data_IF_088597783191
#
_entry.id   IF_088597783191
#
_cell.length_a   1.000
_cell.length_b   1.000
_cell.length_c   1.000
_cell.angle_alpha   90.00
_cell.angle_beta   90.00
_cell.angle_gamma   90.00
#
_symmetry.space_group_name_H-M   'P 1'
#
loop_
_entity.id
_entity.type
_entity.pdbx_description
1 polymer ?
#
# COMPACT_ATOMS: atom_id res chain seq x y z
N UNK A 1 11.41 14.93 -17.01
CA UNK A 1 10.59 14.49 -17.85
C UNK A 1 11.26 13.31 -19.10
N UNK A 2 10.70 11.99 -19.06
CA UNK A 2 11.43 11.15 -19.86
C UNK A 2 10.71 11.25 -21.01
N UNK A 3 11.96 11.40 -22.51
CA UNK A 3 11.20 10.99 -23.97
C UNK A 3 10.23 9.81 -23.91
N UNK A 4 9.44 10.22 -24.96
CA UNK A 4 8.63 8.76 -25.56
C UNK A 4 9.22 7.67 -25.56
N UNK A 5 10.33 7.51 -26.44
CA UNK A 5 11.47 6.19 -26.55
C UNK A 5 12.04 5.85 -25.68
N UNK A 6 12.38 6.53 -24.49
CA UNK A 6 12.76 5.78 -23.09
C UNK A 6 11.86 5.53 -22.09
N UNK A 7 10.54 5.64 -22.13
CA UNK A 7 9.48 4.68 -21.44
C UNK A 7 8.89 3.83 -22.34
N UNK A 8 9.27 3.54 -23.95
CA UNK A 8 8.84 2.43 -24.73
C UNK A 8 9.60 1.11 -24.20
N UNK A 9 11.00 2.22 -24.41
CA UNK A 9 12.04 0.71 -23.73
C UNK A 9 12.12 0.49 -22.56
N UNK A 10 11.55 1.20 -21.31
CA UNK A 10 11.70 0.80 -19.93
C UNK A 10 10.32 -0.17 -19.95
N UNK A 11 9.72 0.50 -20.45
CA UNK A 11 7.89 -0.98 -20.70
C UNK A 11 8.35 -2.23 -21.51
N UNK A 12 9.60 -2.32 -22.14
CA UNK A 12 9.40 -3.46 -23.02
C UNK A 12 10.55 -3.95 -22.32
N UNK A 13 11.46 -3.51 -21.63
CA UNK A 13 12.25 -4.24 -20.45
C UNK A 13 11.37 -4.89 -20.00
N UNK A 14 10.83 -3.95 -18.93
CA UNK A 14 9.93 -4.61 -17.35
C UNK A 14 8.82 -5.76 -17.93
N UNK A 15 8.50 -5.53 -19.11
CA UNK A 15 7.53 -7.06 -19.54
C UNK A 15 8.44 -8.17 -19.79
N UNK A 16 9.46 -8.28 -20.37
CA UNK A 16 10.24 -9.31 -20.40
C UNK A 16 10.76 -9.77 -19.10
N UNK A 17 11.14 -8.62 -18.06
CA UNK A 17 11.59 -9.29 -16.48
C UNK A 17 10.36 -9.86 -15.95
N UNK A 18 9.36 -9.43 -16.05
CA UNK A 18 8.26 -9.99 -15.35
C UNK A 18 7.72 -11.13 -15.78
N UNK A 19 8.24 -11.39 -17.41
CA UNK A 19 7.77 -12.53 -18.03
C UNK A 19 8.69 -13.73 -17.56
N UNK A 20 10.12 -13.47 -17.24
CA UNK A 20 10.76 -14.34 -16.95
C UNK A 20 10.62 -14.73 -15.29
N UNK A 21 10.40 -13.50 -14.38
CA UNK A 21 9.97 -13.88 -13.05
C UNK A 21 8.65 -14.67 -13.15
N UNK A 22 7.47 -14.60 -13.80
CA UNK A 22 6.70 -15.53 -13.75
C UNK A 22 6.90 -17.13 -14.08
N UNK A 23 7.57 -17.05 -15.04
CA UNK A 23 8.06 -18.62 -15.40
C UNK A 23 8.36 -19.39 -13.68
N UNK A 24 8.71 -19.02 -13.15
CA UNK A 24 9.16 -20.16 -12.07
C UNK A 24 7.96 -20.74 -11.00
N UNK A 25 7.27 -19.22 -11.01
CA UNK A 25 5.27 -19.78 -10.60
C UNK A 25 4.77 -20.18 -11.28
N UNK A 26 5.09 -20.15 -12.59
CA UNK A 26 4.29 -20.99 -13.33
C UNK A 26 4.35 -22.76 -13.62
N UNK A 27 5.85 -22.69 -13.57
CA UNK A 27 6.53 -23.69 -13.53
C UNK A 27 6.34 -24.78 -11.78
N UNK A 28 6.42 -23.75 -10.76
CA UNK A 28 5.67 -24.66 -9.28
C UNK A 28 4.06 -24.85 -9.57
N UNK A 29 3.08 -24.30 -10.23
CA UNK A 29 1.87 -24.40 -10.35
C UNK A 29 1.69 -25.75 -11.18
N UNK A 30 2.99 -25.79 -12.37
CA UNK A 30 2.41 -27.25 -13.11
C UNK A 30 3.28 -28.60 -12.42
N UNK A 31 4.45 -28.13 -11.28
CA UNK A 31 4.92 -28.99 -10.46
C UNK A 31 4.17 -29.72 -9.60
N UNK A 32 3.00 -28.84 -8.81
CA UNK A 32 2.21 -29.11 -7.84
C UNK A 32 0.67 -30.12 -8.61
N UNK A 33 0.52 -30.13 -10.11
CA UNK A 33 -0.34 -30.86 -10.50
C UNK A 33 0.26 -32.28 -11.07
N UNK A 34 1.56 -32.25 -11.01
CA UNK A 34 2.04 -33.59 -11.59
C UNK A 34 2.51 -34.73 -10.63
N UNK A 35 3.10 -35.38 -10.99
CA UNK A 35 3.70 -36.28 -10.58
C UNK A 35 4.94 -36.26 -10.09
N UNK A 36 6.14 -36.83 -8.66
CA UNK A 36 7.51 -36.35 -8.98
C UNK A 36 8.36 -36.57 -10.14
N UNK A 37 7.96 -37.92 -10.69
CA UNK A 37 8.59 -38.63 -11.79
C UNK A 37 8.63 -37.41 -13.26
N UNK A 38 7.75 -36.73 -12.99
CA UNK A 38 7.00 -35.82 -14.25
C UNK A 38 7.80 -34.23 -14.16
N UNK A 39 7.19 -33.79 -12.69
CA UNK A 39 8.49 -32.94 -12.41
C UNK A 39 9.52 -33.12 -12.68
N UNK A 40 10.34 -33.66 -11.94
CA UNK A 40 11.49 -33.69 -12.92
C UNK A 40 11.85 -34.05 -13.91
N UNK A 41 11.10 -34.71 -14.35
CA UNK A 41 11.09 -34.63 -16.19
C UNK A 41 11.17 -33.13 -17.00
N UNK A 42 10.64 -32.36 -15.97
CA UNK A 42 10.56 -30.81 -17.00
C UNK A 42 9.14 -30.30 -17.16
N UNK A 43 8.18 -31.64 -17.13
CA UNK A 43 6.68 -30.84 -17.44
C UNK A 43 5.99 -29.60 -17.38
N UNK A 44 6.02 -29.26 -18.71
CA UNK A 44 5.01 -27.76 -18.05
C UNK A 44 4.09 -27.38 -18.42
N UNK A 45 3.12 -28.46 -18.47
CA UNK A 45 1.47 -28.32 -18.38
C UNK A 45 0.97 -28.87 -17.37
N UNK A 46 -0.17 -28.58 -16.95
CA UNK A 46 -0.70 -29.11 -15.40
C UNK A 46 -1.34 -30.39 -15.98
N UNK A 47 -1.36 -31.36 -14.83
CA UNK A 47 -1.78 -32.77 -14.32
C UNK A 47 -2.81 -32.73 -13.67
N UNK A 48 -3.36 -33.86 -13.39
CA UNK A 48 -4.32 -34.44 -12.76
C UNK A 48 -4.16 -34.64 -10.95
N UNK A 49 -2.72 -34.63 -10.68
CA UNK A 49 -2.59 -35.10 -9.34
C UNK A 49 -2.87 -33.86 -8.24
N UNK A 50 -3.38 -33.07 -8.62
CA UNK A 50 -3.37 -31.89 -7.70
C UNK A 50 -3.75 -32.26 -6.24
N UNK A 51 -4.91 -33.23 -6.19
CA UNK A 51 -5.63 -33.17 -5.02
C UNK A 51 -4.58 -34.53 -4.04
N UNK A 52 -4.05 -35.41 -4.58
CA UNK A 52 -3.30 -36.25 -4.30
C UNK A 52 -2.06 -35.96 -3.88
N UNK A 53 -1.52 -34.66 -4.48
CA UNK A 53 -0.42 -33.93 -4.41
C UNK A 53 -0.53 -33.41 -2.21
N UNK A 54 -1.83 -32.33 -2.66
CA UNK A 54 -2.54 -31.91 -1.74
C UNK A 54 -2.40 -32.92 -0.48
N UNK A 55 -3.36 -33.69 -0.08
CA UNK A 55 -3.91 -35.21 0.45
C UNK A 55 -2.37 -35.51 1.07
N UNK A 56 -1.04 -35.74 0.50
CA UNK A 56 0.15 -35.99 0.86
C UNK A 56 0.47 -35.36 1.44
N UNK A 57 0.68 -33.92 1.08
CA UNK A 57 1.31 -32.62 1.58
C UNK A 57 0.35 -32.66 3.14
N UNK A 58 -0.40 -32.43 3.57
CA UNK A 58 -1.35 -32.78 4.87
C UNK A 58 -0.88 -33.83 5.58
N UNK A 59 -1.26 -34.86 4.85
CA UNK A 59 -0.69 -36.42 5.69
C UNK A 59 0.74 -36.40 6.14
N UNK A 60 1.96 -35.88 5.17
CA UNK A 60 3.30 -35.63 5.99
C UNK A 60 4.02 -34.86 6.10
N UNK A 61 3.01 -33.23 6.20
CA UNK A 61 3.38 -32.37 6.92
C UNK A 61 2.45 -31.80 7.56
N UNK A 62 2.72 -31.22 9.10
CA UNK A 62 2.06 -30.34 9.46
C UNK A 62 1.69 -28.92 9.13
N UNK A 63 1.36 -28.80 7.28
CA UNK A 63 0.99 -27.40 6.70
C UNK A 63 0.08 -26.02 7.90
N UNK A 64 -1.04 -26.66 8.42
CA UNK A 64 -1.66 -25.91 9.20
C UNK A 64 -0.69 -25.18 10.44
N UNK A 65 0.26 -26.06 10.73
CA UNK A 65 1.22 -25.25 12.02
C UNK A 65 1.92 -24.19 11.75
N UNK A 66 2.59 -24.40 10.04
CA UNK A 66 3.74 -24.00 9.47
C UNK A 66 2.98 -22.56 9.46
N UNK A 67 1.82 -22.87 8.41
CA UNK A 67 0.74 -21.35 8.08
C UNK A 67 0.56 -20.68 9.97
N UNK A 68 0.05 -20.99 10.36
CA UNK A 68 -0.47 -20.67 11.72
C UNK A 68 1.21 -19.71 12.60
N UNK A 69 2.28 -20.66 12.31
CA UNK A 69 3.74 -19.51 12.74
C UNK A 69 4.12 -18.80 11.86
N UNK A 70 3.82 -18.68 10.59
CA UNK A 70 3.77 -17.93 9.40
C UNK A 70 3.23 -16.34 9.90
N UNK A 71 1.63 -16.99 9.79
CA UNK A 71 0.94 -15.49 10.78
C UNK A 71 0.70 -14.98 11.62
N UNK A 72 1.28 -15.56 12.94
CA UNK A 72 2.03 -15.45 14.10
C UNK A 72 3.38 -14.34 14.25
N UNK A 73 3.96 -15.18 12.84
CA UNK A 73 5.15 -14.23 12.85
C UNK A 73 5.59 -12.95 12.43
N UNK A 74 4.35 -13.07 11.15
CA UNK A 74 3.77 -11.73 10.99
C UNK A 74 3.66 -10.37 11.70
N UNK A 75 2.68 -10.82 12.58
CA UNK A 75 1.68 -9.81 13.25
C UNK A 75 2.69 -9.45 14.23
N UNK A 76 3.50 -10.27 14.83
CA UNK A 76 4.23 -10.59 16.38
C UNK A 76 5.87 -9.47 15.92
N UNK A 77 6.38 -9.62 14.70
CA UNK A 77 7.99 -9.72 13.97
C UNK A 77 7.41 -8.29 13.31
N UNK A 78 6.79 -8.77 11.82
CA UNK A 78 7.10 -7.83 11.05
C UNK A 78 5.78 -6.42 11.18
N UNK A 79 4.69 -6.58 12.03
CA UNK A 79 4.05 -4.81 12.07
C UNK A 79 4.74 -4.32 12.93
N UNK A 80 5.18 -4.74 14.19
CA UNK A 80 6.10 -3.86 15.03
C UNK A 80 7.11 -3.41 14.85
N UNK A 81 7.76 -3.83 14.28
CA UNK A 81 9.09 -3.43 12.94
C UNK A 81 9.05 -2.27 12.44
N UNK A 82 7.90 -2.47 11.34
CA UNK A 82 7.10 -1.49 10.35
C UNK A 82 6.52 -0.26 11.04
N UNK A 83 6.21 -0.46 12.37
CA UNK A 83 5.10 0.67 13.03
C UNK A 83 5.81 2.61 12.68
N UNK A 84 7.10 2.63 12.27
CA UNK A 84 7.85 3.77 12.00
C UNK A 84 7.11 3.78 10.60
N UNK A 85 7.21 3.32 9.47
CA UNK A 85 6.41 2.89 7.66
C UNK A 85 4.94 3.27 8.04
N UNK A 86 4.41 2.38 8.73
CA UNK A 86 2.76 2.39 8.94
C UNK A 86 3.11 3.78 9.45
N UNK A 87 3.64 4.44 10.54
CA UNK A 87 3.39 6.02 11.14
C UNK A 87 3.31 6.95 9.79
N UNK A 88 4.22 6.88 9.30
CA UNK A 88 4.58 7.95 7.62
C UNK A 88 3.38 8.18 7.05
N UNK A 89 3.59 6.83 6.54
CA UNK A 89 2.28 6.25 5.63
C UNK A 89 0.92 6.65 6.02
N UNK A 90 0.41 6.63 7.11
CA UNK A 90 -1.03 6.94 7.98
C UNK A 90 -0.49 9.05 7.61
N UNK A 91 0.45 9.26 7.98
CA UNK A 91 0.59 10.63 8.00
C UNK A 91 0.19 11.41 7.40
N UNK A 92 1.09 11.07 5.80
CA UNK A 92 0.54 11.51 4.25
C UNK A 92 -0.11 11.24 4.19
N UNK A 93 -1.13 9.84 4.00
CA UNK A 93 -2.26 9.39 3.77
C UNK A 93 -3.55 10.58 4.03
N UNK A 94 -3.46 10.63 5.12
CA UNK A 94 -4.04 11.64 6.02
C UNK A 94 -3.90 13.16 5.92
N UNK A 95 -2.82 13.71 5.41
CA UNK A 95 -2.48 14.45 5.01
C UNK A 95 -3.05 15.21 3.72
N UNK A 96 -3.38 13.88 2.81
CA UNK A 96 -3.72 13.88 1.21
C UNK A 96 -5.39 14.34 1.53
N UNK A 97 -5.96 13.11 2.79
CA UNK A 97 -7.32 13.56 2.24
C UNK A 97 -7.50 14.80 3.08
N UNK A 98 -7.10 14.92 4.26
CA UNK A 98 -7.52 16.49 5.09
C UNK A 98 -7.22 17.54 3.86
N UNK A 99 -6.21 17.49 3.04
CA UNK A 99 -5.96 18.59 2.51
C UNK A 99 -7.12 18.61 0.73
N UNK A 100 -8.01 17.32 0.92
CA UNK A 100 -8.52 16.96 -0.93
C UNK A 100 -9.45 18.61 -0.79
N UNK A 101 -9.33 19.36 -1.85
CA UNK A 101 -10.29 19.58 -2.46
C UNK A 101 -11.38 19.34 -3.50
N UNK A 102 -10.25 19.54 -4.19
CA UNK A 102 -10.82 19.57 -5.39
C UNK A 102 -12.20 18.04 -5.91
N UNK A 103 -12.00 17.13 -5.22
CA UNK A 103 -12.68 16.15 -5.10
C UNK A 103 -14.01 16.36 -4.74
N UNK A 104 -14.23 16.77 -3.62
CA UNK A 104 -15.10 17.53 -2.29
C UNK A 104 -16.14 18.55 -2.68
N UNK A 105 -15.04 19.40 -3.69
CA UNK A 105 -16.04 20.78 -4.35
C UNK A 105 -16.50 20.33 -5.56
N UNK A 106 -16.65 19.31 -6.28
CA UNK A 106 -17.11 18.34 -7.49
C UNK A 106 -18.66 17.96 -6.44
N UNK A 107 -18.46 17.26 -5.29
CA UNK A 107 -19.34 16.18 -5.32
C UNK A 107 -20.39 16.48 -3.80
N UNK A 108 -19.70 17.30 -3.05
CA UNK A 108 -20.57 18.31 -2.35
C UNK A 108 -21.27 19.52 -2.40
N UNK A 109 -22.61 19.71 -2.98
CA UNK A 109 -23.25 20.68 -3.27
C UNK A 109 -24.27 21.37 -2.12
N UNK A 110 -24.07 20.80 -1.47
CA UNK A 110 -25.05 21.34 -0.23
C UNK A 110 -24.16 21.61 0.97
N UNK A 111 -24.97 23.04 1.43
CA UNK A 111 -23.95 23.60 2.30
C UNK A 111 -23.53 22.79 4.01
N UNK A 112 -24.77 22.01 4.21
CA UNK A 112 -24.33 21.15 5.59
C UNK A 112 -22.67 20.09 5.28
N UNK A 113 -22.68 19.87 4.44
CA UNK A 113 -21.51 18.56 4.17
C UNK A 113 -19.91 19.57 3.49
N UNK A 114 -19.73 20.86 3.55
CA UNK A 114 -18.51 21.34 3.37
C UNK A 114 -17.51 20.93 4.47
N UNK A 115 -16.24 20.85 3.99
CA UNK A 115 -15.22 20.84 4.63
C UNK A 115 -14.20 21.83 4.97
N UNK A 116 -13.83 21.93 5.99
CA UNK A 116 -12.74 23.23 6.28
C UNK A 116 -12.02 23.79 4.74
N UNK A 117 -11.21 22.54 4.04
CA UNK A 117 -10.80 23.48 2.99
C UNK A 117 -11.14 24.27 2.00
N UNK A 118 -12.37 23.53 1.90
CA UNK A 118 -13.50 23.89 1.14
C UNK A 118 -13.86 25.72 1.14
N UNK A 119 -14.52 25.34 2.86
CA UNK A 119 -14.99 27.17 3.67
C UNK A 119 -14.19 27.62 3.38
N UNK A 120 -12.63 27.53 3.51
CA UNK A 120 -11.56 28.83 3.12
C UNK A 120 -11.41 28.94 1.57
N UNK A 121 -11.88 27.87 1.28
CA UNK A 121 -11.68 28.51 -0.53
C UNK A 121 -12.78 29.24 -0.96
N UNK A 122 -13.77 28.89 -0.54
CA UNK A 122 -15.38 29.76 -0.84
C UNK A 122 -15.19 31.03 -0.24
N UNK A 123 -14.39 31.49 0.86
CA UNK A 123 -13.92 32.71 0.99
C UNK A 123 -13.21 33.70 0.29
N UNK A 124 -12.65 33.10 -0.65
CA UNK A 124 -11.52 33.55 -1.79
C UNK A 124 -12.83 34.06 -2.91
N UNK A 125 -13.85 33.17 -3.07
CA UNK A 125 -14.85 33.26 -3.64
C UNK A 125 -15.53 34.72 -4.25
N UNK A 126 -15.54 35.32 -2.71
CA UNK A 126 -16.19 36.60 -2.84
C UNK A 126 -15.71 37.98 -3.24
N UNK A 127 -16.73 38.87 -3.19
CA UNK A 127 -16.52 40.30 -4.12
C UNK A 127 -15.52 41.16 -3.12
N UNK A 128 -15.48 40.36 -1.79
CA UNK A 128 -14.19 41.79 -0.81
C UNK A 128 -13.45 40.21 -0.07
N UNK A 129 -11.90 40.10 -0.21
CA UNK A 129 -11.80 38.89 0.63
C UNK A 129 -11.44 39.53 1.92
N UNK A 130 -12.09 39.25 2.87
CA UNK A 130 -11.90 39.47 4.47
C UNK A 130 -10.33 38.88 5.01
N UNK A 131 -9.04 39.39 4.45
CA UNK A 131 -7.97 38.47 5.08
C UNK A 131 -8.32 38.24 6.91
N UNK A 132 -8.77 38.92 7.49
CA UNK A 132 -9.04 38.12 9.06
C UNK A 132 -9.73 36.95 8.84
N UNK A 133 -10.67 36.99 8.61
CA UNK A 133 -11.42 35.99 8.43
C UNK A 133 -10.61 34.64 7.61
N UNK A 134 -10.07 34.77 6.89
CA UNK A 134 -9.15 33.89 5.81
C UNK A 134 -8.55 33.53 6.49
N UNK A 135 -7.16 34.05 7.56
CA UNK A 135 -6.17 33.53 7.80
C UNK A 135 -6.51 32.97 8.85
N UNK A 136 -7.70 33.09 9.66
CA UNK A 136 -8.53 32.46 10.72
C UNK A 136 -8.94 30.71 10.52
N UNK A 137 -9.58 31.28 9.37
CA UNK A 137 -9.94 29.50 8.73
C UNK A 137 -8.68 29.03 8.31
N UNK A 138 -7.80 29.69 8.09
CA UNK A 138 -6.39 28.52 7.66
C UNK A 138 -5.55 28.11 9.01
N UNK A 139 -5.86 28.49 10.06
CA UNK A 139 -5.47 28.17 11.17
C UNK A 139 -5.54 27.07 11.62
N UNK A 140 -7.28 27.72 11.82
CA UNK A 140 -7.76 26.43 12.34
C UNK A 140 -7.96 25.09 11.29
N UNK A 141 -8.13 25.39 9.72
CA UNK A 141 -7.68 24.16 9.31
C UNK A 141 -6.28 23.53 9.19
N UNK A 142 -5.25 24.20 9.97
CA UNK A 142 -3.50 23.42 10.35
C UNK A 142 -3.99 23.02 11.71
N UNK A 143 -4.78 23.11 12.19
CA UNK A 143 -5.06 22.80 14.23
C UNK A 143 -4.53 20.80 13.92
N UNK A 144 -5.60 19.95 13.19
CA UNK A 144 -5.58 18.75 13.07
C UNK A 144 -4.20 17.96 11.73
N UNK A 145 -4.12 18.44 11.17
CA UNK A 145 -2.53 18.35 10.53
C UNK A 145 -1.59 18.58 11.41
N UNK A 146 -1.56 19.39 12.08
CA UNK A 146 -0.46 19.71 13.33
C UNK A 146 -0.65 18.93 14.59
N UNK A 147 -1.86 18.60 14.74
CA UNK A 147 -2.10 17.12 15.89
C UNK A 147 -1.23 15.99 15.80
N UNK A 148 -2.54 15.43 14.42
CA UNK A 148 -1.17 14.20 13.60
C UNK A 148 -0.04 14.26 13.64
N UNK A 149 0.97 15.56 13.04
CA UNK A 149 2.15 15.26 13.06
C UNK A 149 2.56 15.06 14.43
N UNK A 150 2.48 15.97 15.69
CA UNK A 150 2.92 15.71 17.13
C UNK A 150 2.67 14.53 17.73
N UNK A 151 1.59 13.59 17.31
CA UNK A 151 1.15 12.38 17.30
C UNK A 151 2.37 11.10 17.12
N UNK A 152 3.25 11.53 15.64
CA UNK A 152 3.54 10.70 15.02
C UNK A 152 4.68 11.21 15.01
N UNK A 153 5.36 11.96 15.73
CA UNK A 153 6.63 12.22 15.58
C UNK A 153 7.70 11.33 16.47
N UNK A 154 6.90 10.52 17.44
CA UNK A 154 7.64 9.80 18.23
C UNK A 154 8.40 8.48 17.01
N UNK A 155 7.00 8.42 16.08
CA UNK A 155 7.02 6.86 15.95
C UNK A 155 8.22 7.51 14.08
N UNK A 156 8.10 8.76 14.12
CA UNK A 156 9.31 8.75 13.06
C UNK A 156 10.54 8.79 13.50
N UNK A 157 10.90 8.97 15.08
CA UNK A 157 12.21 9.38 15.55
C UNK A 157 12.63 7.80 16.13
N UNK A 158 12.09 7.03 15.62
CA UNK A 158 12.30 5.62 16.38
C UNK A 158 12.38 5.06 15.25
N UNK A 159 11.74 5.39 13.85
CA UNK A 159 12.55 4.43 12.99
C UNK A 159 13.96 5.07 12.20
N UNK A 160 14.44 6.45 12.06
CA UNK A 160 15.67 7.26 11.94
C UNK A 160 16.21 6.41 12.55
N UNK A 161 16.26 6.35 14.36
CA UNK A 161 17.29 5.46 15.41
C UNK A 161 17.45 3.79 15.05
N UNK A 162 16.45 3.52 14.75
CA UNK A 162 16.30 1.53 14.49
C UNK A 162 16.81 1.36 13.51
N UNK A 163 16.91 2.42 12.42
CA UNK A 163 18.29 1.75 11.67
C UNK A 163 19.49 2.02 11.72
N UNK A 164 19.92 2.33 12.78
CA UNK A 164 21.23 2.85 12.65
C UNK A 164 22.12 1.95 14.71
N UNK A 165 21.64 0.57 14.36
CA UNK A 165 22.87 -0.19 14.97
C UNK A 165 23.05 -1.46 14.31
#
# INVERSE_FOLDING_TARGET
>A
MMSKGKKFFQYAFLTIVSLLSVFPLYYMFCGATNKSTDVVAGRLYPGGYLVENFKSLIANQDLARALFNSFRNFFRMFIPTMKSTYAAAMTITFMNAWNNYLWPKVILKTNESITMPMLVANLLGGYSVDYGMLMLGVFICTVPTAIVFFCLQKSFAEGITGSVK
#
